data_IF_599391163994
#
_entry.id   IF_599391163994
#
_cell.length_a   1.000
_cell.length_b   1.000
_cell.length_c   1.000
_cell.angle_alpha   90.00
_cell.angle_beta   90.00
_cell.angle_gamma   90.00
#
_symmetry.space_group_name_H-M   'P 1'
#
loop_
_entity.id
_entity.type
_entity.pdbx_description
1 polymer ?
#
# COMPACT_ATOMS: atom_id res chain seq x y z
N UNK A 1 15.10 7.71 -1.37
CA UNK A 1 14.36 6.49 -0.55
C UNK A 1 15.42 5.46 -0.11
N UNK A 2 15.97 5.31 1.16
CA UNK A 2 16.68 4.45 1.80
C UNK A 2 15.68 3.10 1.68
N UNK A 3 16.38 2.00 0.62
CA UNK A 3 15.41 0.62 1.64
C UNK A 3 16.00 -0.07 2.09
N UNK A 4 15.23 -0.22 3.31
CA UNK A 4 16.35 -0.73 4.77
C UNK A 4 16.04 -2.08 4.56
N UNK A 5 15.05 -2.76 4.15
CA UNK A 5 14.79 -4.27 4.08
C UNK A 5 13.76 -4.45 3.45
N UNK A 6 13.51 -5.61 2.81
CA UNK A 6 12.73 -6.30 1.94
C UNK A 6 11.43 -6.05 2.42
N UNK A 7 11.39 -6.10 3.36
CA UNK A 7 9.84 -6.25 3.96
C UNK A 7 9.25 -4.63 4.42
N UNK A 8 10.11 -3.78 4.25
CA UNK A 8 9.71 -2.37 4.58
C UNK A 8 9.84 -1.98 2.84
N UNK A 9 10.55 -2.62 1.92
CA UNK A 9 10.25 -1.74 0.72
C UNK A 9 9.19 -2.51 0.31
N UNK A 10 8.59 -3.50 0.21
CA UNK A 10 7.04 -3.85 0.15
C UNK A 10 6.02 -3.25 0.79
N UNK A 11 6.23 -2.41 1.91
CA UNK A 11 5.12 -1.82 2.59
C UNK A 11 5.31 -0.77 1.64
N UNK A 12 6.57 -0.04 1.75
CA UNK A 12 6.61 1.33 1.34
C UNK A 12 6.24 1.50 -0.40
N UNK A 13 6.37 0.40 -1.01
CA UNK A 13 6.03 0.66 -2.58
C UNK A 13 4.55 1.08 -2.44
N UNK A 14 3.66 0.09 -1.74
CA UNK A 14 2.06 0.49 -1.64
C UNK A 14 2.34 1.19 -0.57
N UNK A 15 2.41 1.81 0.30
CA UNK A 15 2.67 3.16 1.15
C UNK A 15 2.77 4.20 0.67
N UNK A 16 3.53 4.63 -0.28
CA UNK A 16 3.98 5.67 -0.87
C UNK A 16 2.47 5.91 -1.67
N UNK A 17 2.30 6.76 -1.30
CA UNK A 17 1.06 7.27 -2.27
C UNK A 17 1.37 7.50 -3.54
N UNK A 18 1.72 6.78 -4.17
CA UNK A 18 2.52 7.00 -5.72
C UNK A 18 1.37 6.10 -6.64
N UNK A 19 0.13 5.91 -6.81
CA UNK A 19 -1.05 5.23 -7.65
C UNK A 19 -1.51 6.51 -6.97
N UNK A 20 -1.69 6.96 -5.83
CA UNK A 20 -2.54 8.44 -5.05
C UNK A 20 -1.72 10.12 -5.07
N UNK A 21 -0.14 9.60 -5.58
CA UNK A 21 0.57 11.03 -6.01
C UNK A 21 0.54 11.20 -7.57
N UNK A 22 0.14 10.74 -8.28
CA UNK A 22 -0.28 10.52 -9.42
C UNK A 22 -1.46 11.31 -9.57
N UNK A 23 -2.47 10.54 -9.21
CA UNK A 23 -3.67 10.65 -8.54
C UNK A 23 -4.23 11.97 -8.37
N UNK A 24 -3.28 11.93 -7.16
CA UNK A 24 -3.45 13.74 -6.31
C UNK A 24 -2.90 14.36 -7.13
N UNK A 25 -2.13 14.40 -7.65
CA UNK A 25 -1.18 15.67 -8.71
C UNK A 25 -1.97 16.04 -9.83
N UNK A 26 -2.78 14.41 -10.31
CA UNK A 26 -3.56 14.95 -11.04
C UNK A 26 -4.74 15.72 -10.48
N UNK A 27 -5.36 15.73 -9.27
CA UNK A 27 -6.51 15.95 -8.50
C UNK A 27 -6.21 17.48 -8.33
N UNK A 28 -5.04 17.49 -7.48
CA UNK A 28 -4.40 18.72 -6.82
C UNK A 28 -4.42 19.62 -8.65
N UNK A 29 -3.85 18.90 -9.74
CA UNK A 29 -3.93 20.20 -10.79
C UNK A 29 -5.19 20.22 -11.50
N UNK A 30 -5.72 19.44 -11.46
CA UNK A 30 -7.98 19.83 -11.82
C UNK A 30 -8.18 20.69 -10.81
N UNK A 31 -8.31 20.61 -9.85
CA UNK A 31 -8.51 21.41 -8.92
C UNK A 31 -8.16 23.32 -8.71
N UNK A 32 -6.43 22.51 -9.18
CA UNK A 32 -6.04 24.07 -9.41
C UNK A 32 -6.35 24.84 -10.52
N UNK A 33 -6.64 23.78 -11.70
CA UNK A 33 -7.15 24.25 -13.07
C UNK A 33 -8.51 25.09 -12.89
N UNK A 34 -9.26 24.05 -12.11
CA UNK A 34 -10.82 24.89 -11.91
C UNK A 34 -10.82 25.59 -10.78
N UNK A 35 -9.81 26.29 -9.80
CA UNK A 35 -9.79 27.38 -9.06
C UNK A 35 -9.24 28.32 -9.89
N UNK A 36 -8.52 27.95 -10.84
CA UNK A 36 -7.93 29.56 -11.73
C UNK A 36 -9.10 29.40 -12.55
N UNK A 37 -9.88 28.56 -13.40
CA UNK A 37 -10.56 29.16 -14.45
C UNK A 37 -11.75 29.88 -13.52
N UNK A 38 -12.36 29.50 -12.51
CA UNK A 38 -13.52 30.49 -11.96
C UNK A 38 -12.98 31.91 -11.48
N UNK A 39 -11.54 32.04 -11.06
CA UNK A 39 -11.24 33.22 -10.71
C UNK A 39 -10.65 33.74 -12.13
N UNK A 40 -10.45 32.87 -13.73
CA UNK A 40 -10.51 33.61 -14.67
C UNK A 40 -11.81 34.53 -14.93
N UNK A 41 -12.88 33.89 -14.93
CA UNK A 41 -14.56 34.30 -15.34
C UNK A 41 -14.89 35.33 -14.50
N UNK A 42 -14.42 35.47 -13.27
CA UNK A 42 -14.28 37.00 -12.62
C UNK A 42 -13.65 38.19 -12.57
N UNK A 43 -12.42 38.11 -13.76
CA UNK A 43 -11.86 39.18 -13.82
C UNK A 43 -11.25 40.05 -15.51
N UNK A 44 -12.05 38.95 -15.99
CA UNK A 44 -12.26 39.65 -17.49
C UNK A 44 -13.29 40.55 -17.74
N UNK A 45 -13.10 41.59 -17.58
CA UNK A 45 -14.02 42.96 -17.15
C UNK A 45 -13.20 44.09 -17.34
N UNK A 46 -13.18 44.33 -19.27
CA UNK A 46 -12.56 45.33 -19.78
C UNK A 46 -13.32 46.65 -19.48
N UNK A 47 -12.66 47.26 -19.04
CA UNK A 47 -13.16 48.61 -18.12
C UNK A 47 -12.66 49.67 -19.23
N UNK A 48 -13.74 50.42 -19.81
CA UNK A 48 -13.22 51.85 -20.66
C UNK A 48 -13.26 52.86 -20.02
N UNK A 49 -12.67 54.18 -20.27
CA UNK A 49 -12.37 55.26 -19.36
C UNK A 49 -13.91 55.92 -19.72
N UNK A 50 -14.57 56.29 -18.76
CA UNK A 50 -15.73 57.10 -18.69
C UNK A 50 -15.79 58.34 -20.01
N UNK A 51 -16.90 58.14 -20.65
CA UNK A 51 -17.05 59.15 -22.03
C UNK A 51 -16.40 58.30 -23.12
N UNK A 52 -15.76 56.93 -23.47
CA UNK A 52 -15.89 56.56 -24.18
C UNK A 52 -16.65 56.21 -25.98
N UNK A 53 -17.07 57.27 -26.96
CA UNK A 53 -17.82 56.95 -27.96
C UNK A 53 -16.84 56.82 -29.11
N UNK A 54 -16.21 55.78 -29.53
CA UNK A 54 -15.42 55.48 -30.47
C UNK A 54 -15.04 54.20 -30.43
N UNK A 55 -14.52 54.05 -32.43
CA UNK A 55 -14.31 52.45 -32.67
C UNK A 55 -13.17 52.29 -32.64
N UNK A 56 -12.09 53.27 -32.07
CA UNK A 56 -10.73 52.69 -31.82
C UNK A 56 -9.51 52.89 -31.32
N UNK A 57 -10.08 52.86 -30.11
CA UNK A 57 -9.09 52.77 -28.72
C UNK A 57 -9.40 51.80 -28.37
N UNK A 58 -8.17 51.30 -27.71
CA UNK A 58 -7.58 49.88 -26.96
C UNK A 58 -8.17 49.93 -25.65
N UNK A 59 -9.20 49.30 -25.15
CA UNK A 59 -9.17 49.30 -23.43
C UNK A 59 -8.64 49.29 -22.44
N UNK A 60 -8.57 50.22 -21.70
CA UNK A 60 -8.07 50.55 -20.75
C UNK A 60 -8.08 49.22 -19.54
N UNK A 61 -7.06 48.59 -19.30
CA UNK A 61 -7.42 47.46 -17.92
C UNK A 61 -7.43 46.60 -18.76
N UNK A 62 -6.84 46.04 -19.81
CA UNK A 62 -6.07 44.34 -20.06
C UNK A 62 -5.11 44.29 -18.80
N UNK A 63 -5.93 43.17 -18.20
CA UNK A 63 -5.40 42.53 -16.99
C UNK A 63 -4.34 41.65 -17.42
N UNK A 64 -2.97 41.52 -17.73
CA UNK A 64 -2.31 40.44 -18.55
C UNK A 64 -2.77 39.60 -17.34
N UNK A 65 -3.62 38.30 -17.75
CA UNK A 65 -3.88 36.90 -17.62
C UNK A 65 -2.78 36.13 -16.96
N UNK A 66 -1.38 36.35 -17.84
CA UNK A 66 -0.32 36.21 -17.42
C UNK A 66 1.10 35.82 -16.55
N UNK A 67 1.00 37.05 -16.08
CA UNK A 67 1.04 37.80 -14.86
C UNK A 67 0.79 36.61 -13.57
N UNK A 68 -0.11 35.61 -13.32
CA UNK A 68 -0.54 35.24 -12.31
C UNK A 68 0.01 33.68 -12.82
N UNK A 69 0.23 33.45 -14.09
CA UNK A 69 0.92 32.05 -14.25
C UNK A 69 2.93 32.26 -14.22
N UNK A 70 3.28 33.16 -14.48
CA UNK A 70 4.37 33.66 -14.26
C UNK A 70 4.72 33.36 -12.49
N UNK A 71 4.07 34.16 -11.59
CA UNK A 71 4.24 34.00 -10.42
C UNK A 71 3.81 32.44 -9.79
N UNK A 72 3.44 31.77 -10.48
CA UNK A 72 3.24 30.46 -9.78
C UNK A 72 4.66 29.48 -10.72
N UNK A 73 5.01 30.04 -11.11
CA UNK A 73 6.15 29.33 -12.26
C UNK A 73 7.49 29.46 -11.19
N UNK A 74 7.61 30.55 -10.68
CA UNK A 74 8.60 30.88 -10.00
C UNK A 74 9.03 30.92 -8.40
N UNK A 75 7.39 30.86 -7.78
CA UNK A 75 7.42 29.48 -6.83
C UNK A 75 7.86 28.12 -6.60
N UNK A 76 8.28 27.56 -7.62
CA UNK A 76 8.63 26.35 -8.20
C UNK A 76 10.26 26.18 -8.11
N UNK A 77 10.61 27.16 -8.35
CA UNK A 77 12.42 26.58 -8.38
C UNK A 77 12.74 26.52 -6.91
N UNK A 78 12.25 26.50 -5.76
CA UNK A 78 12.59 26.13 -4.44
C UNK A 78 12.59 23.98 -4.83
N UNK A 79 11.53 23.56 -5.45
CA UNK A 79 11.23 22.60 -5.17
C UNK A 79 11.92 21.41 -6.08
N UNK A 80 12.95 21.82 -7.11
CA UNK A 80 13.83 20.74 -8.30
C UNK A 80 14.01 19.94 -7.15
N UNK A 81 14.88 20.02 -6.09
CA UNK A 81 15.53 18.91 -5.34
C UNK A 81 14.52 17.97 -4.21
N UNK A 82 13.25 18.37 -4.44
CA UNK A 82 12.23 17.53 -3.73
C UNK A 82 11.38 16.68 -4.73
N UNK A 83 11.09 17.19 -6.17
CA UNK A 83 11.01 16.42 -7.50
C UNK A 83 11.53 15.89 -7.45
N UNK A 84 12.76 16.16 -7.52
CA UNK A 84 14.08 14.98 -7.85
C UNK A 84 13.90 13.41 -6.70
N UNK A 85 13.98 13.53 -6.16
CA UNK A 85 13.74 12.66 -4.27
C UNK A 85 12.57 12.07 -4.82
N UNK A 86 11.33 12.54 -5.09
CA UNK A 86 10.42 12.09 -5.35
C UNK A 86 10.26 10.85 -6.74
N UNK A 87 10.83 12.13 -7.65
CA UNK A 87 10.55 10.40 -9.00
C UNK A 87 11.87 9.60 -8.76
N UNK A 88 12.62 9.56 -8.00
CA UNK A 88 13.51 8.45 -7.30
C UNK A 88 12.92 7.74 -6.67
N UNK A 89 11.83 8.22 -5.33
CA UNK A 89 11.49 7.10 -4.59
C UNK A 89 9.92 6.35 -5.38
N UNK A 90 9.78 7.71 -6.38
CA UNK A 90 9.03 6.50 -7.23
C UNK A 90 9.29 5.18 -8.52
N UNK A 91 10.29 5.39 -9.00
CA UNK A 91 11.85 4.35 -9.25
C UNK A 91 11.56 3.85 -8.57
N UNK A 92 11.98 3.99 -7.60
CA UNK A 92 12.31 2.53 -6.61
C UNK A 92 11.51 1.97 -6.39
N UNK A 93 10.03 2.42 -5.95
CA UNK A 93 8.73 2.08 -5.89
C UNK A 93 8.25 0.89 -6.41
N UNK A 94 8.80 1.63 -8.13
CA UNK A 94 7.88 0.81 -9.42
C UNK A 94 8.87 0.17 -9.64
N UNK A 95 10.00 -0.55 -9.51
CA UNK A 95 11.23 -1.55 -9.13
C UNK A 95 10.74 -2.47 -8.40
N UNK A 96 10.20 -2.31 -6.89
CA UNK A 96 10.00 -3.22 -6.07
C UNK A 96 8.42 -4.09 -6.14
N UNK A 97 7.32 -2.76 -7.21
CA UNK A 97 6.22 -3.77 -7.72
C UNK A 97 6.22 -4.26 -8.48
N UNK A 98 7.18 -4.10 -9.76
CA UNK A 98 7.23 -4.75 -10.85
C UNK A 98 7.86 -6.48 -10.28
N UNK A 99 9.04 -6.44 -9.21
CA UNK A 99 9.32 -7.60 -8.45
C UNK A 99 8.48 -8.56 -7.63
N UNK A 100 7.57 -7.53 -7.09
CA UNK A 100 6.10 -8.32 -6.72
C UNK A 100 5.51 -8.75 -7.89
N UNK A 101 5.02 -8.49 -9.09
CA UNK A 101 4.23 -8.28 -9.77
C UNK A 101 4.83 -9.89 -10.56
N UNK A 102 6.51 -10.66 -10.57
CA UNK A 102 6.98 -11.46 -10.82
C UNK A 102 6.96 -12.50 -10.54
N UNK A 103 6.59 -12.64 -9.31
CA UNK A 103 5.83 -13.71 -8.03
C UNK A 103 4.44 -14.15 -8.62
N UNK A 104 4.63 -15.95 -8.29
CA UNK A 104 3.26 -16.73 -8.25
C UNK A 104 1.54 -15.77 -7.63
N UNK A 105 0.67 -15.83 -7.95
CA UNK A 105 -0.33 -14.64 -7.68
C UNK A 105 -0.73 -15.39 -6.25
N UNK A 106 -0.17 -16.64 -5.39
CA UNK A 106 -0.42 -16.91 -3.78
C UNK A 106 0.44 -16.46 -3.04
N UNK A 107 1.30 -16.07 -3.73
CA UNK A 107 2.76 -15.38 -2.82
C UNK A 107 2.70 -13.50 -3.13
N UNK A 108 1.80 -13.12 -4.07
CA UNK A 108 1.43 -12.02 -4.01
C UNK A 108 0.46 -12.06 -3.06
N UNK A 109 -0.80 -12.86 -2.81
CA UNK A 109 -1.56 -12.29 -1.93
C UNK A 109 -1.23 -12.37 -0.83
N UNK A 110 -0.64 -13.47 -0.45
CA UNK A 110 0.57 -13.71 1.34
C UNK A 110 0.93 -12.60 1.59
N UNK A 111 1.61 -11.99 0.25
CA UNK A 111 2.72 -10.69 0.90
C UNK A 111 1.91 -9.64 0.80
N UNK A 112 0.92 -9.17 0.20
CA UNK A 112 -0.20 -8.16 0.27
C UNK A 112 -0.46 -8.30 1.71
N UNK A 113 -1.01 -9.27 1.90
CA UNK A 113 -1.89 -9.17 3.42
C UNK A 113 -1.29 -9.03 4.76
N UNK A 114 0.55 -9.39 4.06
CA UNK A 114 1.17 -9.43 5.02
C UNK A 114 2.10 -7.98 5.43
N UNK A 115 2.07 -7.24 4.43
CA UNK A 115 2.94 -5.91 4.41
C UNK A 115 2.31 -4.73 3.69
N UNK A 116 1.00 -5.02 3.11
CA UNK A 116 0.50 -4.02 2.12
C UNK A 116 -0.63 -3.43 3.23
N UNK A 117 -0.30 -1.89 3.06
CA UNK A 117 -1.22 -1.67 3.74
C UNK A 117 -2.81 -1.26 2.87
N UNK A 118 -2.84 -1.40 1.85
CA UNK A 118 -3.93 -1.64 0.85
C UNK A 118 -4.36 -3.37 0.90
N UNK A 119 -4.19 -4.05 1.41
CA UNK A 119 -4.66 -5.24 2.06
C UNK A 119 -6.25 -5.38 1.89
N UNK A 120 -6.45 -6.29 1.36
CA UNK A 120 -8.05 -6.34 1.35
C UNK A 120 -8.50 -8.17 2.06
N UNK A 121 -9.72 -8.38 1.95
CA UNK A 121 -10.75 -9.30 1.94
C UNK A 121 -10.36 -10.79 1.10
N UNK A 122 -10.11 -9.95 -0.32
CA UNK A 122 -9.50 -11.33 -1.08
C UNK A 122 -8.12 -11.45 -1.05
N UNK A 123 -7.08 -10.42 -0.71
CA UNK A 123 -5.83 -11.23 -0.58
C UNK A 123 -6.08 -12.11 0.88
N UNK A 124 -6.18 -11.53 1.68
CA UNK A 124 -6.82 -12.55 3.01
C UNK A 124 -7.17 -13.78 2.66
N UNK A 125 -8.11 -14.17 2.40
CA UNK A 125 -9.00 -15.57 1.66
C UNK A 125 -8.13 -16.22 0.77
N UNK A 126 -7.65 -15.54 -0.09
CA UNK A 126 -6.60 -16.13 -0.89
C UNK A 126 -5.13 -17.15 -0.34
N UNK A 127 -4.66 -16.17 0.79
CA UNK A 127 -3.90 -16.40 1.67
C UNK A 127 -3.82 -17.42 2.94
N UNK A 128 -4.97 -17.55 3.01
CA UNK A 128 -5.38 -18.30 3.87
C UNK A 128 -5.50 -20.04 3.17
N UNK A 129 -6.25 -19.74 2.22
CA UNK A 129 -6.28 -21.05 1.12
C UNK A 129 -5.08 -21.89 0.53
N UNK A 130 -4.17 -20.38 0.17
CA UNK A 130 -2.94 -20.90 0.50
C UNK A 130 -1.73 -21.11 0.98
N UNK A 131 -1.99 -21.05 2.42
CA UNK A 131 -1.28 -21.38 3.19
C UNK A 131 -2.28 -22.78 3.86
N UNK A 132 -3.39 -23.09 3.96
CA UNK A 132 -3.58 -24.45 4.10
C UNK A 132 -3.44 -25.15 3.79
N UNK A 133 -3.39 -25.33 2.18
CA UNK A 133 -3.39 -26.16 1.16
C UNK A 133 -1.80 -26.34 0.53
N UNK A 134 -1.09 -25.48 1.18
CA UNK A 134 1.02 -25.76 1.36
C UNK A 134 1.11 -26.22 2.19
N UNK A 135 0.65 -26.16 3.50
CA UNK A 135 1.09 -27.17 5.18
C UNK A 135 0.98 -28.62 4.40
N UNK A 136 2.09 -29.24 5.56
CA UNK A 136 1.77 -30.97 5.40
C UNK A 136 0.86 -31.02 6.59
N UNK A 137 -0.26 -30.90 6.69
CA UNK A 137 -1.14 -31.28 7.54
C UNK A 137 -1.26 -32.70 7.77
N UNK A 138 -1.83 -33.20 9.28
CA UNK A 138 -1.96 -34.73 9.32
C UNK A 138 -3.72 -35.14 8.73
N UNK A 139 -4.10 -36.24 8.24
CA UNK A 139 -5.09 -36.78 8.03
C UNK A 139 -6.08 -36.22 9.61
N UNK A 140 -6.99 -35.28 9.22
CA UNK A 140 -8.00 -34.92 10.04
C UNK A 140 -9.29 -35.30 9.53
N UNK A 141 -10.41 -35.49 10.03
CA UNK A 141 -11.76 -35.36 9.68
C UNK A 141 -12.47 -34.16 9.59
N UNK A 142 -13.45 -33.73 8.59
CA UNK A 142 -13.97 -32.78 7.96
C UNK A 142 -14.21 -31.85 9.40
N UNK A 143 -15.06 -32.01 10.06
CA UNK A 143 -15.06 -30.78 11.18
C UNK A 143 -13.67 -30.27 11.90
N UNK A 144 -12.91 -30.79 11.90
CA UNK A 144 -11.12 -30.63 12.23
C UNK A 144 -10.97 -29.80 11.57
N UNK A 145 -10.67 -30.12 10.17
CA UNK A 145 -10.48 -29.70 8.62
C UNK A 145 -10.63 -28.12 8.71
N UNK A 146 -12.33 -27.77 9.04
CA UNK A 146 -13.02 -26.58 8.91
C UNK A 146 -12.51 -25.33 10.36
N UNK A 147 -11.85 -26.01 11.60
CA UNK A 147 -11.61 -25.69 12.35
C UNK A 147 -9.84 -25.45 12.08
N UNK A 148 -9.23 -26.66 11.18
CA UNK A 148 -8.10 -26.15 11.37
C UNK A 148 -7.48 -24.89 9.86
N UNK A 149 -8.59 -24.86 8.93
CA UNK A 149 -8.99 -23.69 8.30
C UNK A 149 -8.81 -22.40 8.75
N UNK A 150 -9.38 -22.20 9.49
CA UNK A 150 -9.77 -21.39 10.32
C UNK A 150 -8.28 -20.64 11.43
N UNK A 151 -7.58 -21.38 11.98
CA UNK A 151 -6.15 -21.67 12.72
C UNK A 151 -5.24 -21.10 11.74
N UNK A 152 -5.22 -21.69 10.48
CA UNK A 152 -4.75 -20.79 9.43
C UNK A 152 -4.76 -19.49 9.31
N UNK A 153 -5.89 -19.30 9.68
CA UNK A 153 -6.17 -17.66 9.77
C UNK A 153 -5.78 -16.71 10.66
N UNK A 154 -5.56 -17.47 12.11
CA UNK A 154 -4.88 -16.73 13.35
C UNK A 154 -3.18 -16.65 13.32
N UNK A 155 -2.81 -18.08 12.81
CA UNK A 155 -1.66 -17.94 12.50
C UNK A 155 -1.35 -16.56 11.35
N UNK A 156 -1.85 -16.74 10.71
CA UNK A 156 -1.16 -15.26 9.71
C UNK A 156 -1.01 -13.81 9.81
N UNK A 157 -2.46 -14.05 11.04
CA UNK A 157 -2.45 -12.46 12.02
C UNK A 157 -1.38 -12.36 13.29
N UNK A 158 -1.25 -13.39 13.68
CA UNK A 158 -0.06 -14.02 14.33
C UNK A 158 1.57 -13.61 13.69
N UNK A 159 1.13 -14.09 12.56
CA UNK A 159 3.18 -13.94 11.70
C UNK A 159 2.98 -12.40 11.63
N UNK A 160 1.16 -11.86 11.25
CA UNK A 160 1.37 -10.11 10.38
C UNK A 160 1.77 -9.27 12.05
N UNK A 161 1.37 -9.89 12.97
CA UNK A 161 2.05 -9.29 14.26
C UNK A 161 3.28 -9.54 14.73
N UNK A 162 4.08 -10.70 14.52
CA UNK A 162 5.36 -10.72 14.74
C UNK A 162 6.15 -9.55 13.83
N UNK A 163 5.81 -9.82 12.61
CA UNK A 163 6.55 -8.80 11.27
C UNK A 163 6.41 -7.78 11.78
N UNK A 164 5.24 -7.17 12.68
CA UNK A 164 5.56 -5.32 12.99
C UNK A 164 5.92 -5.64 14.60
N UNK A 165 6.66 -6.83 14.75
CA UNK A 165 7.41 -6.16 15.90
C UNK A 165 6.88 -6.45 17.28
N UNK A 166 5.76 -7.01 17.21
CA UNK A 166 4.72 -8.06 18.38
C UNK A 166 5.11 -9.51 18.74
N UNK A 167 4.42 -9.87 19.75
CA UNK A 167 5.29 -11.08 20.41
C UNK A 167 4.18 -12.36 19.66
N UNK A 168 3.91 -13.12 19.53
CA UNK A 168 3.57 -14.57 19.12
C UNK A 168 2.49 -14.70 19.71
N UNK A 169 1.24 -15.22 19.53
CA UNK A 169 -0.23 -15.18 19.89
C UNK A 169 -0.08 -16.54 20.41
N UNK A 170 -0.45 -16.32 22.04
CA UNK A 170 -0.41 -17.35 22.68
C UNK A 170 -1.51 -17.92 22.83
N UNK A 171 -1.90 -19.31 22.99
CA UNK A 171 -2.89 -20.36 22.60
C UNK A 171 -4.33 -19.91 22.61
N UNK A 172 -4.46 -19.12 24.21
CA UNK A 172 -5.78 -18.19 24.54
C UNK A 172 -5.92 -17.04 23.53
N UNK A 173 -5.08 -16.27 22.99
CA UNK A 173 -5.01 -15.36 22.53
C UNK A 173 -6.18 -16.30 20.61
N UNK A 174 -5.43 -16.89 20.35
CA UNK A 174 -6.05 -18.00 19.03
C UNK A 174 -7.50 -18.62 19.28
N UNK A 175 -7.61 -18.91 20.58
CA UNK A 175 -8.82 -19.30 21.42
C UNK A 175 -10.03 -18.35 21.05
N UNK A 176 -9.84 -17.37 21.96
CA UNK A 176 -10.60 -16.19 21.25
C UNK A 176 -11.05 -15.67 20.00
N UNK A 177 -10.10 -15.90 19.78
CA UNK A 177 -9.67 -15.44 17.94
C UNK A 177 -10.92 -15.88 17.36
N UNK A 178 -10.72 -17.76 17.55
CA UNK A 178 -11.99 -18.38 17.02
C UNK A 178 -12.93 -18.17 17.36
N UNK A 179 -13.19 -17.81 18.25
CA UNK A 179 -14.70 -17.97 18.94
C UNK A 179 -15.26 -16.67 18.41
N UNK A 180 -14.44 -15.31 18.35
CA UNK A 180 -15.46 -14.37 18.39
C UNK A 180 -15.98 -14.43 17.15
N UNK A 181 -14.68 -14.59 15.90
CA UNK A 181 -14.88 -14.77 14.66
C UNK A 181 -15.74 -15.49 13.89
N UNK A 182 -15.03 -17.04 13.77
CA UNK A 182 -15.79 -17.64 13.45
C UNK A 182 -17.20 -19.03 14.22
N UNK A 183 -16.54 -18.64 15.24
CA UNK A 183 -17.97 -19.15 16.42
C UNK A 183 -17.35 -20.74 17.15
N UNK A 184 -16.14 -20.49 16.75
CA UNK A 184 -15.20 -21.86 17.03
C UNK A 184 -14.95 -22.34 18.59
N UNK A 185 -15.64 -22.85 19.17
CA UNK A 185 -15.44 -22.86 20.83
C UNK A 185 -14.57 -23.70 20.87
N UNK A 186 -12.91 -23.54 21.10
CA UNK A 186 -11.94 -24.60 21.46
C UNK A 186 -11.66 -24.25 23.22
N UNK A 187 -11.09 -25.74 23.81
CA UNK A 187 -10.96 -25.42 25.15
C UNK A 187 -9.55 -25.78 25.28
N UNK A 188 -9.03 -24.69 26.16
CA UNK A 188 -7.14 -24.41 26.42
C UNK A 188 -6.90 -25.77 26.98
N UNK A 189 -7.45 -26.18 27.91
CA UNK A 189 -7.03 -27.43 28.22
C UNK A 189 -6.44 -29.02 27.22
N UNK A 190 -7.20 -28.62 26.28
CA UNK A 190 -7.14 -29.41 24.61
C UNK A 190 -5.88 -29.08 23.58
N UNK A 191 -5.65 -27.64 23.81
CA UNK A 191 -4.57 -27.13 23.19
C UNK A 191 -3.26 -27.88 22.18
N UNK A 192 -2.54 -28.36 23.59
CA UNK A 192 -1.39 -28.83 23.55
C UNK A 192 -1.41 -30.21 22.87
N UNK A 193 -2.57 -30.97 23.15
CA UNK A 193 -2.91 -32.07 22.33
C UNK A 193 -3.48 -32.60 21.18
N UNK A 194 -4.49 -31.23 20.94
CA UNK A 194 -5.48 -30.94 19.41
C UNK A 194 -4.43 -30.19 18.49
N UNK A 195 -3.88 -29.08 18.93
CA UNK A 195 -3.81 -27.67 18.07
C UNK A 195 -2.50 -27.44 17.93
N UNK A 196 -1.69 -28.06 19.40
CA UNK A 196 -0.11 -27.11 19.35
C UNK A 196 0.73 -27.54 17.72
N UNK A 197 0.42 -29.05 17.47
CA UNK A 197 1.50 -29.04 16.67
C UNK A 197 1.04 -28.73 15.05
N UNK A 198 -0.57 -28.51 14.98
CA UNK A 198 -0.78 -27.71 13.42
C UNK A 198 -0.24 -26.42 13.79
N UNK A 199 -0.47 -25.49 14.78
CA UNK A 199 0.04 -24.43 14.80
C UNK A 199 1.23 -24.19 14.39
N UNK A 200 1.59 -24.93 14.95
CA UNK A 200 3.59 -24.93 14.64
C UNK A 200 3.47 -25.39 12.79
N UNK A 201 3.09 -26.64 12.63
CA UNK A 201 3.03 -26.49 11.03
C UNK A 201 2.74 -25.29 10.37
N UNK A 202 1.60 -24.46 10.27
CA UNK A 202 1.37 -23.81 9.86
C UNK A 202 2.69 -21.93 10.37
N UNK A 203 2.66 -22.13 11.14
CA UNK A 203 4.06 -21.09 11.77
C UNK A 203 5.42 -21.38 10.78
N UNK A 204 5.86 -23.02 10.60
CA UNK A 204 6.76 -23.03 9.86
C UNK A 204 6.89 -22.87 8.56
N UNK A 205 5.16 -23.22 7.92
CA UNK A 205 4.98 -22.98 6.60
C UNK A 205 5.03 -22.00 6.32
N UNK A 206 4.43 -20.66 6.73
CA UNK A 206 4.37 -19.35 6.91
C UNK A 206 5.90 -18.51 7.18
N UNK A 207 7.02 -18.94 7.80
CA UNK A 207 8.59 -18.64 7.36
C UNK A 207 8.69 -19.17 6.09
N UNK A 208 8.40 -20.07 5.75
CA UNK A 208 9.34 -20.49 4.49
C UNK A 208 8.80 -19.58 3.00
N UNK A 209 7.19 -19.33 3.33
CA UNK A 209 6.76 -19.04 1.92
C UNK A 209 6.76 -17.42 2.52
N UNK A 210 6.93 -16.91 3.46
CA UNK A 210 7.27 -15.37 3.83
C UNK A 210 8.84 -15.10 2.98
N UNK A 211 10.01 -16.27 3.19
CA UNK A 211 11.10 -16.16 2.62
C UNK A 211 10.76 -15.95 1.19
N UNK A 212 10.27 -16.85 0.18
CA UNK A 212 10.01 -17.05 -1.01
C UNK A 212 9.30 -16.12 -1.41
N UNK A 213 8.37 -15.77 -0.60
CA UNK A 213 7.93 -13.93 -1.02
C UNK A 213 8.83 -13.20 -1.13
N UNK A 214 10.16 -12.66 -0.66
CA UNK A 214 10.56 -11.86 -0.15
C UNK A 214 11.89 -11.64 -1.02
N UNK A 215 12.01 -12.85 -1.79
CA UNK A 215 13.21 -12.95 -2.33
C UNK A 215 13.34 -12.10 -3.87
N UNK A 216 12.67 -11.60 -4.96
CA UNK A 216 12.34 -10.96 -5.68
C UNK A 216 12.66 -9.54 -5.13
N UNK A 217 12.13 -8.94 -4.26
CA UNK A 217 12.51 -7.52 -3.30
C UNK A 217 13.41 -7.82 -2.83
N UNK A 218 14.39 -8.86 -1.83
CA UNK A 218 15.43 -8.56 -1.33
C UNK A 218 16.70 -8.15 -2.42
N UNK A 219 16.01 -8.49 -3.49
CA UNK A 219 17.30 -8.11 -4.89
C UNK A 219 17.20 -7.04 -5.14
N UNK A 220 15.98 -6.56 -5.41
CA UNK A 220 15.64 -5.13 -6.01
C UNK A 220 16.44 -4.23 -5.06
N UNK A 221 16.42 -4.28 -3.39
CA UNK A 221 17.24 -3.90 -2.41
C UNK A 221 18.40 -3.79 -2.49
N UNK A 222 19.16 -5.02 -2.50
CA UNK A 222 20.73 -5.22 -2.98
C UNK A 222 21.00 -4.38 -3.83
N UNK A 223 20.32 -4.54 -4.96
CA UNK A 223 20.73 -3.98 -6.54
C UNK A 223 20.57 -2.28 -6.41
N UNK A 224 19.97 -1.86 -4.80
CA UNK A 224 19.53 -0.47 -5.05
C UNK A 224 21.12 0.02 -4.12
N UNK A 225 21.22 -1.09 -2.80
CA UNK A 225 22.24 -0.42 -2.35
C UNK A 225 23.78 -0.52 -2.72
N UNK A 226 23.86 -1.06 -3.95
CA UNK A 226 25.02 -1.28 -4.79
C UNK A 226 25.87 0.08 -5.69
N UNK A 227 24.49 0.28 -5.97
CA UNK A 227 24.63 1.40 -7.42
C UNK A 227 24.26 2.87 -6.17
N UNK A 228 24.49 3.14 -5.10
CA UNK A 228 24.36 4.10 -3.80
C UNK A 228 25.65 4.61 -3.78
#
# INVERSE_FOLDING_TARGET
MRLISARQAWQDAYHIPGASVMAKAIEDAEEATRKTRSKRRKKLVARFPEGYQGESREPEGLFPIDSQIIAAYETRTGRAAGNLNRCQNMLAAGKVMHAISTLPAPLQHLGHFLYSPLANGVDQNRAQSFLYFSADLPKMNKPRQEVAYWVALAAMHSWKDMVNGREEWWPGKVIQFLADWPGFVLYAANWERDWAAIWEIFMQELNRLDAQALVPVARVVAAQRDAA
#
